data_IF_743352389605
#
_entry.id   IF_743352389605
#
_cell.length_a   1.000
_cell.length_b   1.000
_cell.length_c   1.000
_cell.angle_alpha   90.00
_cell.angle_beta   90.00
_cell.angle_gamma   90.00
#
_symmetry.space_group_name_H-M   'P 1'
#
loop_
_entity.id
_entity.type
_entity.pdbx_description
1 polymer ?
#
# COMPACT_ATOMS: atom_id res chain seq x y z
N UNK A 1 -7.07 -42.74 -20.17
CA UNK A 1 -8.29 -42.22 -19.98
C UNK A 1 -8.42 -40.89 -18.51
N UNK A 2 -7.23 -41.05 -17.53
CA UNK A 2 -7.09 -40.52 -15.84
C UNK A 2 -6.05 -38.99 -16.57
N UNK A 3 -4.96 -39.29 -17.59
CA UNK A 3 -3.43 -38.29 -17.59
C UNK A 3 -4.68 -37.56 -18.58
N UNK A 4 -5.53 -37.66 -19.87
CA UNK A 4 -5.83 -36.53 -20.32
C UNK A 4 -6.33 -35.57 -19.89
N UNK A 5 -7.30 -35.74 -18.56
CA UNK A 5 -8.09 -34.91 -17.75
C UNK A 5 -7.20 -33.97 -16.93
N UNK A 6 -6.20 -34.80 -16.36
CA UNK A 6 -5.34 -33.87 -15.73
C UNK A 6 -4.55 -32.62 -16.08
N UNK A 7 -3.72 -32.86 -17.56
CA UNK A 7 -3.29 -32.26 -18.65
C UNK A 7 -4.42 -31.01 -18.84
N UNK A 8 -5.72 -31.44 -19.03
CA UNK A 8 -6.74 -30.24 -19.49
C UNK A 8 -6.85 -29.40 -18.08
N UNK A 9 -6.87 -30.08 -17.12
CA UNK A 9 -6.69 -29.08 -15.66
C UNK A 9 -5.95 -28.30 -15.34
N UNK A 10 -4.25 -28.62 -15.71
CA UNK A 10 -3.54 -27.94 -15.94
C UNK A 10 -3.50 -26.79 -16.83
N UNK A 11 -3.39 -27.39 -17.67
CA UNK A 11 -4.01 -25.65 -19.16
C UNK A 11 -5.03 -24.81 -18.29
N UNK A 12 -5.79 -24.95 -17.91
CA UNK A 12 -7.12 -24.72 -17.18
C UNK A 12 -6.75 -23.27 -16.47
N UNK A 13 -6.04 -24.11 -15.43
CA UNK A 13 -5.27 -23.43 -13.86
C UNK A 13 -4.17 -22.33 -15.26
N UNK A 14 -3.23 -22.70 -15.67
CA UNK A 14 -2.66 -21.60 -16.49
C UNK A 14 -3.27 -20.44 -16.73
N UNK A 15 -4.08 -20.58 -17.86
CA UNK A 15 -4.56 -19.71 -18.25
C UNK A 15 -5.59 -18.72 -17.05
N UNK A 16 -5.93 -19.62 -16.50
CA UNK A 16 -6.83 -18.69 -15.26
C UNK A 16 -5.50 -17.61 -14.70
N UNK A 17 -5.00 -18.45 -14.40
CA UNK A 17 -3.05 -17.27 -13.87
C UNK A 17 -3.04 -16.01 -14.54
N UNK A 18 -2.77 -16.77 -15.81
CA UNK A 18 -2.38 -15.39 -17.17
C UNK A 18 -3.82 -14.51 -16.85
N UNK A 19 -4.82 -15.29 -17.11
CA UNK A 19 -6.15 -13.91 -16.85
C UNK A 19 -5.73 -13.05 -15.56
N UNK A 20 -5.31 -13.28 -14.23
CA UNK A 20 -5.22 -12.19 -13.28
C UNK A 20 -4.34 -11.76 -13.27
N UNK A 21 -2.95 -12.09 -13.80
CA UNK A 21 -1.84 -11.21 -14.09
C UNK A 21 -2.46 -10.04 -15.41
N UNK A 22 -2.67 -10.55 -16.48
CA UNK A 22 -3.41 -9.30 -17.30
C UNK A 22 -4.43 -8.87 -16.82
N UNK A 23 -5.22 -8.82 -16.27
CA UNK A 23 -6.49 -7.92 -15.55
C UNK A 23 -5.66 -7.14 -14.55
N UNK A 24 -4.96 -7.61 -13.64
CA UNK A 24 -4.32 -7.13 -12.80
C UNK A 24 -3.71 -5.69 -13.55
N UNK A 25 -2.85 -6.13 -14.51
CA UNK A 25 -2.22 -5.02 -15.24
C UNK A 25 -3.12 -4.28 -16.10
N UNK A 26 -4.80 -4.19 -15.64
CA UNK A 26 -5.31 -3.47 -16.79
C UNK A 26 -6.00 -3.72 -17.77
N UNK A 27 -5.43 -4.76 -18.69
CA UNK A 27 -5.81 -5.09 -19.98
C UNK A 27 -6.66 -5.54 -20.05
N UNK A 28 -7.96 -4.94 -21.15
CA UNK A 28 -8.98 -5.47 -21.77
C UNK A 28 -9.53 -6.63 -21.82
N UNK A 29 -11.26 -7.05 -21.79
CA UNK A 29 -11.36 -8.58 -22.10
C UNK A 29 -11.27 -8.92 -23.46
N UNK A 30 -10.84 -8.40 -24.14
CA UNK A 30 -10.92 -8.03 -25.60
C UNK A 30 -9.80 -9.01 -25.99
N UNK A 31 -8.70 -8.32 -25.54
CA UNK A 31 -7.29 -8.23 -25.94
C UNK A 31 -7.11 -9.76 -25.18
N UNK A 32 -6.91 -10.31 -23.97
CA UNK A 32 -6.93 -10.99 -23.57
C UNK A 32 -7.67 -12.32 -24.08
N UNK A 33 -9.07 -12.35 -24.77
CA UNK A 33 -9.63 -13.07 -25.46
C UNK A 33 -8.85 -13.94 -26.24
N UNK A 34 -7.91 -12.83 -26.92
CA UNK A 34 -6.93 -12.74 -28.41
C UNK A 34 -5.73 -13.23 -28.03
N UNK A 35 -5.35 -13.28 -26.45
CA UNK A 35 -4.26 -13.26 -26.02
C UNK A 35 -4.12 -15.21 -25.92
N UNK A 36 -5.21 -15.12 -25.02
CA UNK A 36 -4.78 -16.98 -24.12
C UNK A 36 -6.07 -17.48 -24.96
N UNK A 37 -6.85 -17.28 -25.99
CA UNK A 37 -7.67 -18.16 -26.39
C UNK A 37 -9.36 -18.58 -25.80
N UNK A 38 -9.28 -17.87 -24.63
CA UNK A 38 -10.95 -18.08 -24.01
C UNK A 38 -11.86 -16.61 -24.45
N UNK A 39 -12.74 -17.23 -24.76
CA UNK A 39 -13.73 -16.48 -24.86
C UNK A 39 -14.11 -15.02 -24.17
N UNK A 40 -14.65 -14.20 -24.56
CA UNK A 40 -15.27 -13.02 -23.79
C UNK A 40 -16.11 -13.38 -22.69
N UNK A 41 -17.02 -14.26 -23.14
CA UNK A 41 -18.01 -14.80 -22.12
C UNK A 41 -17.47 -15.59 -20.29
N UNK A 42 -16.82 -16.40 -21.05
CA UNK A 42 -15.87 -16.67 -19.99
C UNK A 42 -14.62 -15.85 -19.23
N UNK A 43 -14.22 -14.87 -19.60
CA UNK A 43 -13.21 -14.17 -18.58
C UNK A 43 -14.27 -12.99 -18.21
N UNK A 44 -15.33 -12.59 -18.16
CA UNK A 44 -16.22 -11.93 -17.73
C UNK A 44 -16.30 -12.90 -16.59
N UNK A 45 -17.04 -14.11 -16.41
CA UNK A 45 -17.61 -14.54 -15.62
C UNK A 45 -16.27 -15.15 -14.41
N UNK A 46 -14.92 -15.77 -14.89
CA UNK A 46 -14.00 -15.58 -14.37
C UNK A 46 -13.78 -13.74 -13.55
N UNK A 47 -13.78 -13.26 -14.45
CA UNK A 47 -14.04 -11.30 -13.23
C UNK A 47 -14.21 -11.43 -12.38
N UNK A 48 -15.37 -12.32 -12.48
CA UNK A 48 -16.19 -11.98 -11.11
C UNK A 48 -15.79 -12.87 -10.10
N UNK A 49 -16.02 -14.21 -10.54
CA UNK A 49 -15.24 -15.56 -9.74
C UNK A 49 -13.93 -15.36 -9.28
N UNK A 50 -13.15 -14.05 -9.82
CA UNK A 50 -11.62 -14.54 -8.91
C UNK A 50 -11.20 -12.62 -8.84
N UNK A 51 -12.18 -12.30 -9.00
CA UNK A 51 -12.13 -10.69 -8.13
C UNK A 51 -10.94 -10.03 -6.98
N UNK A 52 -11.05 -11.02 -6.23
CA UNK A 52 -10.21 -10.75 -4.95
C UNK A 52 -8.52 -11.72 -5.40
N UNK A 53 -8.41 -12.24 -6.28
CA UNK A 53 -7.20 -12.81 -6.82
C UNK A 53 -6.66 -11.62 -7.62
N UNK A 54 -7.45 -11.02 -8.25
CA UNK A 54 -6.99 -9.66 -9.19
C UNK A 54 -6.71 -8.83 -8.42
N UNK A 55 -7.59 -8.15 -7.38
CA UNK A 55 -7.65 -7.44 -6.63
C UNK A 55 -5.63 -7.20 -5.96
N UNK A 56 -5.54 -8.44 -5.19
CA UNK A 56 -4.58 -8.66 -4.81
C UNK A 56 -3.34 -8.77 -5.25
N UNK A 57 -3.34 -9.11 -6.83
CA UNK A 57 -2.61 -9.03 -7.70
C UNK A 57 -2.28 -7.70 -8.14
N UNK A 58 -3.33 -6.80 -8.08
CA UNK A 58 -3.30 -5.70 -8.41
C UNK A 58 -2.57 -4.48 -7.34
N UNK A 59 -2.68 -5.03 -6.21
CA UNK A 59 -1.85 -4.18 -4.33
C UNK A 59 -0.47 -4.99 -4.92
N UNK A 60 0.06 -6.04 -4.77
CA UNK A 60 1.25 -6.82 -4.99
C UNK A 60 1.89 -5.86 -5.93
N UNK A 61 1.35 -5.87 -7.47
CA UNK A 61 1.82 -4.51 -8.74
C UNK A 61 2.37 -3.44 -7.71
N UNK A 62 0.87 -2.62 -7.00
CA UNK A 62 1.20 -1.24 -6.98
C UNK A 62 2.12 -1.22 -6.00
N UNK A 63 2.34 -1.83 -4.43
CA UNK A 63 2.89 -1.97 -3.80
C UNK A 63 4.76 -2.11 -4.17
N UNK A 64 4.78 -3.17 -5.48
CA UNK A 64 6.35 -3.29 -5.94
C UNK A 64 6.67 -1.77 -6.45
N UNK A 65 5.67 -1.00 -7.08
CA UNK A 65 5.81 0.33 -7.97
C UNK A 65 6.26 1.36 -6.78
N UNK A 66 5.24 1.30 -6.01
CA UNK A 66 5.97 2.01 -4.48
C UNK A 66 7.21 2.08 -3.84
N UNK A 67 7.88 0.99 -3.72
CA UNK A 67 9.16 1.00 -3.34
C UNK A 67 9.91 1.32 -4.37
N UNK A 68 9.90 0.66 -5.79
CA UNK A 68 10.56 1.45 -7.02
C UNK A 68 10.84 2.63 -6.71
N UNK A 69 9.60 3.25 -6.95
CA UNK A 69 10.24 4.81 -6.56
C UNK A 69 9.82 5.99 -5.64
N UNK A 70 10.32 4.87 -4.50
CA UNK A 70 9.96 5.53 -2.93
C UNK A 70 8.95 6.82 -2.52
N UNK A 71 8.03 5.80 -3.36
CA UNK A 71 6.77 6.74 -2.67
C UNK A 71 5.77 5.67 -1.33
N UNK A 72 6.44 4.76 -1.12
CA UNK A 72 6.12 3.91 -0.18
C UNK A 72 6.43 4.34 1.21
N UNK A 73 5.69 4.82 1.92
CA UNK A 73 5.98 5.27 3.39
C UNK A 73 7.26 4.82 4.46
N UNK A 74 7.64 2.95 3.82
CA UNK A 74 8.95 2.70 4.06
C UNK A 74 9.79 3.40 3.34
N UNK A 75 10.18 3.19 2.30
CA UNK A 75 11.14 4.22 1.21
C UNK A 75 11.24 5.69 1.68
N UNK A 76 10.55 6.25 1.65
CA UNK A 76 10.54 8.01 2.38
C UNK A 76 11.26 7.75 3.49
N UNK A 77 10.90 7.30 4.75
CA UNK A 77 11.90 6.63 5.89
C UNK A 77 13.00 6.61 5.95
N UNK A 78 13.05 5.57 5.41
CA UNK A 78 14.88 4.85 4.99
C UNK A 78 15.66 6.00 4.38
N UNK A 79 15.35 6.76 3.31
CA UNK A 79 15.81 7.57 2.39
C UNK A 79 15.87 9.09 3.13
N UNK A 80 14.94 9.62 3.81
CA UNK A 80 15.03 10.82 5.12
C UNK A 80 15.97 10.39 6.03
N UNK A 81 15.89 9.31 6.39
CA UNK A 81 16.54 8.54 7.65
C UNK A 81 18.24 8.87 7.15
N UNK A 82 18.73 7.87 6.50
CA UNK A 82 19.95 7.64 5.63
C UNK A 82 20.44 9.68 5.68
N UNK A 83 19.87 10.62 4.52
CA UNK A 83 20.04 12.01 4.69
C UNK A 83 20.08 12.66 6.07
N UNK A 84 19.34 12.19 6.79
CA UNK A 84 19.43 12.86 7.81
C UNK A 84 20.64 12.36 8.97
N UNK A 85 20.62 11.12 8.99
CA UNK A 85 22.45 10.55 9.48
C UNK A 85 23.37 11.55 8.91
N UNK A 86 23.25 11.45 7.60
CA UNK A 86 24.49 12.08 7.06
C UNK A 86 24.88 13.05 7.46
N UNK A 87 24.11 14.42 7.53
CA UNK A 87 23.21 15.56 7.87
C UNK A 87 23.79 15.54 9.12
N UNK A 88 24.17 14.79 10.11
CA UNK A 88 24.32 14.72 11.21
C UNK A 88 25.56 14.59 11.28
N UNK A 89 26.46 13.64 10.85
CA UNK A 89 27.76 13.78 10.82
C UNK A 89 28.43 14.68 10.56
N UNK A 90 27.67 15.12 9.23
CA UNK A 90 28.16 16.27 8.76
C UNK A 90 28.64 17.53 9.58
N UNK A 91 26.86 17.64 10.09
CA UNK A 91 26.95 18.62 11.31
C UNK A 91 28.00 18.93 12.50
N UNK A 92 28.39 17.23 12.80
CA UNK A 92 28.59 16.92 14.17
C UNK A 92 30.58 17.44 14.10
N UNK A 93 31.18 17.19 12.53
CA UNK A 93 32.49 17.40 12.20
C UNK A 93 32.29 19.20 11.63
N UNK A 94 31.82 19.63 11.61
CA UNK A 94 32.00 20.75 11.15
C UNK A 94 32.19 22.00 12.44
N UNK A 95 32.92 23.15 12.53
CA UNK A 95 32.77 24.06 13.33
C UNK A 95 31.27 24.38 12.96
N UNK A 96 30.32 24.86 13.92
CA UNK A 96 29.22 25.29 13.82
C UNK A 96 29.20 26.86 14.29
N UNK A 97 30.48 27.01 14.50
CA UNK A 97 30.74 28.59 15.04
C UNK A 97 30.36 29.56 14.22
N UNK A 98 30.54 28.95 13.00
CA UNK A 98 30.15 30.31 11.55
C UNK A 98 29.05 29.85 11.23
N UNK A 99 28.40 29.37 11.34
CA UNK A 99 26.71 29.12 11.30
C UNK A 99 26.00 30.31 12.53
N UNK A 100 25.42 31.04 11.13
CA UNK A 100 24.24 32.41 12.28
C UNK A 100 23.44 31.53 13.10
N UNK A 101 23.10 31.90 14.34
CA UNK A 101 22.16 31.43 15.57
C UNK A 101 20.71 31.52 15.28
N UNK A 102 20.59 32.60 13.88
CA UNK A 102 19.05 32.29 13.29
C UNK A 102 19.04 31.10 12.33
N UNK A 103 20.43 31.06 11.66
CA UNK A 103 19.69 29.67 10.84
C UNK A 103 19.79 28.08 11.45
N UNK A 104 20.70 28.41 12.26
CA UNK A 104 20.38 27.12 13.40
C UNK A 104 19.16 26.94 13.93
N UNK A 105 18.17 27.94 14.39
CA UNK A 105 17.01 28.16 15.08
C UNK A 105 15.89 27.73 13.60
N UNK A 106 16.39 28.25 12.38
CA UNK A 106 15.16 27.80 11.93
C UNK A 106 15.09 26.49 11.19
N UNK A 107 16.35 25.90 11.61
CA UNK A 107 16.48 24.50 10.73
C UNK A 107 16.35 23.95 11.76
N UNK A 108 16.16 24.07 13.43
CA UNK A 108 15.87 23.26 14.26
C UNK A 108 13.91 23.14 14.45
N UNK A 109 13.75 24.39 13.85
CA UNK A 109 12.04 24.35 13.66
C UNK A 109 11.76 23.87 12.88
N UNK A 110 12.19 24.28 11.64
CA UNK A 110 11.01 23.15 10.50
C UNK A 110 11.47 21.83 11.10
N UNK A 111 12.66 21.27 11.11
CA UNK A 111 12.91 19.69 12.10
C UNK A 111 12.08 19.51 12.72
N UNK A 112 11.71 19.91 13.75
CA UNK A 112 11.08 19.61 14.57
C UNK A 112 9.04 19.75 14.15
N UNK A 113 8.89 20.30 13.08
CA UNK A 113 7.78 20.87 12.78
C UNK A 113 7.66 19.09 11.60
N UNK A 114 8.57 18.85 11.16
CA UNK A 114 8.57 17.65 10.04
C UNK A 114 8.38 16.52 11.22
N UNK A 115 9.09 16.66 12.14
CA UNK A 115 8.95 15.34 12.90
C UNK A 115 7.64 15.28 13.70
N UNK A 116 7.01 16.46 14.16
CA UNK A 116 5.55 16.30 14.49
C UNK A 116 4.38 16.17 13.11
N UNK A 117 4.32 16.31 12.26
CA UNK A 117 4.04 15.27 10.94
C UNK A 117 3.80 13.64 11.18
N UNK A 118 5.00 13.57 11.05
CA UNK A 118 5.38 11.78 11.47
C UNK A 118 4.59 11.42 12.52
N UNK A 119 4.18 12.17 13.62
CA UNK A 119 3.59 11.87 14.55
C UNK A 119 1.97 10.70 14.06
N UNK A 120 2.13 9.78 14.24
CA UNK A 120 0.58 9.14 14.36
C UNK A 120 -0.03 8.69 16.14
N UNK A 121 -1.12 8.56 15.49
CA UNK A 121 -1.98 8.79 17.53
C UNK A 121 -1.74 6.75 17.21
N UNK A 122 -1.43 6.26 18.49
CA UNK A 122 -1.50 5.26 18.66
C UNK A 122 -2.51 4.86 19.38
N UNK A 123 -3.12 3.69 18.92
CA UNK A 123 -4.24 3.29 18.97
C UNK A 123 -4.07 1.98 19.32
N UNK A 124 -4.17 1.00 20.50
CA UNK A 124 -4.15 -0.25 20.49
C UNK A 124 -5.41 -0.60 20.62
N UNK A 125 -5.49 -2.29 19.59
CA UNK A 125 -6.39 -3.23 19.28
C UNK A 125 -6.04 -4.12 20.05
N UNK A 126 -7.65 -4.52 20.83
CA UNK A 126 -7.57 -5.83 21.56
C UNK A 126 -8.65 -6.11 20.87
N UNK A 127 -8.72 -7.87 20.33
CA UNK A 127 -9.98 -8.36 20.32
C UNK A 127 -11.03 -8.90 20.87
N UNK A 128 -11.79 -7.85 20.64
CA UNK A 128 -13.05 -8.24 21.09
C UNK A 128 -14.03 -8.65 20.49
N UNK A 129 -15.02 -9.49 21.03
CA UNK A 129 -15.87 -10.00 20.62
C UNK A 129 -16.80 -9.10 19.59
N UNK A 130 -18.48 -9.32 18.56
CA UNK A 130 -18.76 -8.56 17.89
C UNK A 130 -19.32 -7.57 18.58
N UNK A 131 -19.83 -8.02 19.71
CA UNK A 131 -20.76 -7.35 20.95
C UNK A 131 -19.87 -6.34 21.36
N UNK A 132 -18.55 -6.21 22.00
CA UNK A 132 -18.15 -5.53 22.07
C UNK A 132 -17.23 -4.57 21.33
N UNK A 133 -17.44 -4.93 19.73
CA UNK A 133 -17.63 -3.70 19.01
C UNK A 133 -18.49 -3.19 18.69
N UNK A 134 -19.62 -3.72 19.03
CA UNK A 134 -20.96 -2.55 18.88
C UNK A 134 -21.56 -2.09 19.86
N UNK A 135 -20.95 -2.09 21.09
CA UNK A 135 -21.29 -1.42 22.02
C UNK A 135 -20.33 -0.04 22.36
N UNK A 136 -18.74 -0.18 21.63
CA UNK A 136 -18.18 0.89 21.89
C UNK A 136 -18.96 1.52 20.70
N UNK A 137 -19.28 1.20 19.29
CA UNK A 137 -19.90 2.35 18.56
C UNK A 137 -21.10 2.98 18.36
N UNK A 138 -22.32 2.11 19.32
CA UNK A 138 -23.18 2.66 19.95
C UNK A 138 -23.01 3.64 21.26
N UNK A 139 -22.39 3.77 21.99
CA UNK A 139 -21.88 4.25 23.54
C UNK A 139 -20.52 5.15 23.33
N UNK A 140 -19.63 5.43 21.85
CA UNK A 140 -19.17 6.62 21.51
C UNK A 140 -19.56 8.11 21.24
N UNK A 141 -20.77 8.30 22.18
CA UNK A 141 -21.30 9.64 21.87
C UNK A 141 -21.58 10.29 21.21
N UNK A 142 -23.23 9.61 20.89
CA UNK A 142 -24.06 10.58 20.11
C UNK A 142 -24.15 12.46 20.67
N UNK A 143 -22.99 12.78 20.96
CA UNK A 143 -22.74 14.50 20.96
C UNK A 143 -23.08 15.08 19.30
N UNK A 144 -24.07 15.64 19.35
CA UNK A 144 -24.42 16.72 17.91
C UNK A 144 -23.76 17.74 18.26
N UNK A 145 -22.50 18.49 18.02
CA UNK A 145 -21.94 19.52 18.09
C UNK A 145 -22.24 20.80 17.20
N UNK A 146 -23.30 21.68 18.49
CA UNK A 146 -24.31 23.02 17.59
C UNK A 146 -23.67 23.55 18.03
N UNK A 147 -22.68 24.24 16.52
CA UNK A 147 -21.87 25.08 16.28
C UNK A 147 -23.34 26.68 16.00
N UNK A 148 -22.96 27.74 16.68
CA UNK A 148 -23.90 29.16 16.64
C UNK A 148 -23.59 29.75 15.55
#
# INVERSE_FOLDING_TARGET
MKERKTMIKVAKIDQKEQFIELRAKGVSYDEISKGIGVSKPTLIKWGRDLQLEISNRYALELELLQEKYYVSKKKRIELFGEQLVRLIEELANRDLSEIPTEKLYDMTMKTAASLKQEETQITLKEVGSMEDTLDDLLNKSAYIEWKP
#
